data_IF_357692483475
#
_entry.id   IF_357692483475
#
_cell.length_a   1.000
_cell.length_b   1.000
_cell.length_c   1.000
_cell.angle_alpha   90.00
_cell.angle_beta   90.00
_cell.angle_gamma   90.00
#
_symmetry.space_group_name_H-M   'P 1'
#
loop_
_entity.id
_entity.type
_entity.pdbx_description
1 polymer ?
#
# COMPACT_ATOMS: atom_id res chain seq x y z
N UNK A 1 20.21 18.79 -13.49
CA UNK A 1 20.47 17.84 -13.11
C UNK A 1 22.05 17.37 -13.37
N UNK A 2 22.82 18.06 -14.20
CA UNK A 2 24.32 18.12 -14.00
C UNK A 2 25.06 18.32 -12.96
N UNK A 3 24.73 18.92 -11.96
CA UNK A 3 25.43 19.14 -10.36
C UNK A 3 24.98 17.64 -9.63
N UNK A 4 23.58 17.30 -9.51
CA UNK A 4 23.53 16.26 -8.76
C UNK A 4 24.11 15.19 -8.99
N UNK A 5 24.11 14.34 -10.29
CA UNK A 5 25.63 13.52 -11.05
C UNK A 5 26.70 13.82 -11.00
N UNK A 6 27.28 14.62 -10.46
CA UNK A 6 28.60 15.02 -10.60
C UNK A 6 28.65 14.80 -8.79
N UNK A 7 28.41 15.51 -8.03
CA UNK A 7 27.91 15.32 -6.57
C UNK A 7 27.73 13.73 -6.09
N UNK A 8 26.80 13.15 -6.59
CA UNK A 8 27.17 11.63 -6.60
C UNK A 8 28.30 10.49 -6.47
N UNK A 9 29.05 11.45 -7.49
CA UNK A 9 30.21 10.81 -7.87
C UNK A 9 31.63 11.17 -6.90
N UNK A 10 31.49 11.83 -6.35
CA UNK A 10 32.29 12.91 -5.31
C UNK A 10 32.22 12.00 -3.86
N UNK A 11 30.92 11.63 -3.90
CA UNK A 11 30.74 11.12 -2.02
C UNK A 11 30.74 9.63 -1.76
N UNK A 12 31.50 9.46 -0.98
CA UNK A 12 31.05 7.70 -0.45
C UNK A 12 29.34 7.31 -0.49
N UNK A 13 29.03 6.66 -1.06
CA UNK A 13 27.56 6.63 -0.75
C UNK A 13 27.37 4.73 0.08
N UNK A 14 28.32 4.84 0.97
CA UNK A 14 28.42 3.62 1.69
C UNK A 14 27.03 3.54 2.56
N UNK A 15 26.18 4.23 2.73
CA UNK A 15 25.22 4.16 3.92
C UNK A 15 24.32 4.97 3.07
N UNK A 16 22.65 4.65 2.53
CA UNK A 16 21.50 5.26 2.31
C UNK A 16 20.47 5.22 3.22
N UNK A 17 19.84 6.58 3.49
CA UNK A 17 18.42 6.44 3.95
C UNK A 17 17.37 6.74 3.18
N UNK A 18 16.22 5.79 3.50
CA UNK A 18 15.14 6.24 2.65
C UNK A 18 13.87 6.59 3.38
N UNK A 19 13.71 8.06 3.53
CA UNK A 19 12.59 8.52 4.38
C UNK A 19 11.17 7.77 3.90
N UNK A 20 10.73 6.62 3.94
CA UNK A 20 9.42 6.18 3.58
C UNK A 20 7.97 7.09 3.71
N UNK A 21 7.12 6.41 2.95
CA UNK A 21 5.48 7.13 2.83
C UNK A 21 4.59 6.55 4.63
N UNK A 22 3.99 7.37 4.82
CA UNK A 22 3.14 6.34 6.28
C UNK A 22 1.83 5.63 6.06
N UNK A 23 1.18 5.75 4.66
CA UNK A 23 0.15 4.59 4.78
C UNK A 23 0.89 3.38 3.88
N UNK A 24 0.82 2.33 3.90
CA UNK A 24 1.07 1.11 3.85
C UNK A 24 0.66 1.18 2.03
N UNK A 25 -0.14 1.56 1.49
CA UNK A 25 -0.10 1.65 0.42
C UNK A 25 1.01 2.39 -0.74
N UNK A 26 1.73 3.45 0.00
CA UNK A 26 2.84 4.23 -0.17
C UNK A 26 3.87 3.32 0.16
N UNK A 27 4.10 3.00 1.23
CA UNK A 27 4.96 2.14 1.19
C UNK A 27 5.35 0.79 0.45
N UNK A 28 4.24 0.42 0.03
CA UNK A 28 4.57 -0.89 -0.58
C UNK A 28 4.78 -0.25 -2.55
N UNK A 29 4.38 0.94 -2.91
CA UNK A 29 4.77 1.21 -3.85
C UNK A 29 6.21 1.94 -3.98
N UNK A 30 6.89 2.10 -2.85
CA UNK A 30 8.29 2.89 -3.27
C UNK A 30 9.27 1.63 -2.71
N UNK A 31 8.72 0.87 -2.55
CA UNK A 31 9.86 -0.78 -2.57
C UNK A 31 10.40 -1.35 -3.98
N UNK A 32 9.72 -0.45 -5.37
CA UNK A 32 10.96 -0.80 -6.14
C UNK A 32 11.71 -0.13 -6.21
N UNK A 33 12.13 0.79 -5.82
CA UNK A 33 13.51 1.66 -5.38
C UNK A 33 14.19 0.93 -4.41
N UNK A 34 14.10 0.07 -3.54
CA UNK A 34 15.29 -0.50 -3.13
C UNK A 34 16.20 -1.81 -3.71
N UNK A 35 15.79 -2.41 -4.69
CA UNK A 35 16.57 -2.93 -5.72
C UNK A 35 17.16 -2.07 -6.95
N UNK A 36 16.68 -1.03 -7.21
CA UNK A 36 17.19 -0.03 -8.07
C UNK A 36 18.55 0.77 -7.31
N UNK A 37 18.23 1.10 -6.30
CA UNK A 37 19.23 1.54 -5.20
C UNK A 37 20.25 0.65 -5.07
N UNK A 38 19.86 -0.65 -4.60
CA UNK A 38 20.95 -1.85 -4.44
C UNK A 38 22.14 -2.03 -5.82
N UNK A 39 21.20 -1.68 -7.33
CA UNK A 39 22.34 -1.87 -8.36
C UNK A 39 23.01 -0.94 -8.26
N UNK A 40 22.59 0.28 -8.42
CA UNK A 40 23.22 1.59 -8.44
C UNK A 40 24.40 1.90 -7.60
N UNK A 41 24.02 1.73 -6.33
CA UNK A 41 25.06 1.69 -5.26
C UNK A 41 25.28 0.23 -4.31
N UNK A 42 26.29 -0.49 -5.29
CA UNK A 42 26.32 -2.34 -5.05
C UNK A 42 27.01 -2.39 -3.54
N UNK A 43 27.73 -1.42 -3.13
CA UNK A 43 28.33 -1.66 -1.73
C UNK A 43 27.79 -0.77 -0.79
N UNK A 44 26.16 -0.29 -0.88
CA UNK A 44 25.66 0.48 -0.07
C UNK A 44 24.67 -0.04 1.26
N UNK A 45 24.72 0.19 1.99
CA UNK A 45 23.88 -0.68 3.15
C UNK A 45 22.51 0.52 3.36
N UNK A 46 21.58 0.07 3.02
CA UNK A 46 20.27 0.87 2.90
C UNK A 46 19.24 0.91 4.35
N UNK A 47 19.42 1.84 4.37
CA UNK A 47 18.38 1.85 5.69
C UNK A 47 16.94 2.35 5.32
N UNK A 48 15.96 1.34 5.80
CA UNK A 48 14.55 2.11 5.80
C UNK A 48 14.22 2.84 6.86
N UNK A 49 13.92 4.43 6.78
CA UNK A 49 13.29 5.11 8.12
C UNK A 49 11.78 4.80 7.80
N UNK A 50 11.26 4.50 8.67
CA UNK A 50 9.66 3.88 8.18
C UNK A 50 8.53 4.26 9.63
N UNK A 51 7.27 4.49 9.43
CA UNK A 51 6.40 4.46 10.79
C UNK A 51 6.48 2.89 11.20
N UNK A 52 6.07 3.09 12.75
CA UNK A 52 6.12 1.46 13.15
C UNK A 52 5.59 0.71 12.92
N UNK A 53 3.75 1.25 12.47
CA UNK A 53 3.19 0.69 11.92
C UNK A 53 3.39 0.10 10.62
N UNK A 54 4.03 0.29 10.43
CA UNK A 54 4.70 -0.50 8.78
C UNK A 54 6.31 -0.96 8.88
N UNK A 55 6.90 -1.07 9.91
CA UNK A 55 7.90 -1.71 10.11
C UNK A 55 8.22 -3.10 9.77
N UNK A 56 7.08 -3.92 10.19
CA UNK A 56 7.06 -5.14 10.45
C UNK A 56 7.02 -5.55 9.18
N UNK A 57 6.22 -5.15 8.13
CA UNK A 57 6.64 -5.63 6.36
C UNK A 57 7.88 -5.85 5.66
N UNK A 58 8.91 -4.88 6.45
CA UNK A 58 10.18 -4.51 5.76
C UNK A 58 11.39 -5.24 6.60
N UNK A 59 11.23 -6.02 7.55
CA UNK A 59 11.65 -6.57 8.38
C UNK A 59 12.86 -7.72 7.69
N UNK A 60 12.78 -8.51 6.69
CA UNK A 60 12.91 -9.38 6.20
C UNK A 60 13.38 -9.12 4.77
N UNK A 61 13.39 -8.01 4.24
CA UNK A 61 13.39 -7.54 3.09
C UNK A 61 14.77 -7.41 2.64
N UNK A 62 15.07 -8.50 1.50
CA UNK A 62 16.32 -8.49 1.24
C UNK A 62 17.44 -7.17 0.34
N UNK A 63 16.66 -6.39 -0.10
CA UNK A 63 17.61 -5.14 0.03
C UNK A 63 17.70 -4.12 1.04
N UNK A 64 17.39 -4.92 2.57
CA UNK A 64 17.16 -3.25 3.37
C UNK A 64 17.71 -4.41 4.77
N UNK A 65 18.85 -3.52 4.96
CA UNK A 65 20.01 -3.92 6.03
C UNK A 65 19.57 -3.51 7.08
N UNK A 66 18.50 -2.07 7.45
CA UNK A 66 18.37 -1.78 9.14
C UNK A 66 17.03 -1.03 8.37
N UNK A 67 16.61 -1.55 9.00
CA UNK A 67 15.04 -0.81 9.58
C UNK A 67 14.83 0.30 10.81
N UNK A 68 14.81 1.60 10.93
CA UNK A 68 14.37 2.17 11.89
C UNK A 68 12.83 2.79 11.74
N UNK A 69 12.42 2.24 12.98
CA UNK A 69 11.03 2.88 13.31
C UNK A 69 10.56 3.81 13.74
N UNK A 70 9.71 4.79 13.20
CA UNK A 70 9.15 6.19 14.01
C UNK A 70 7.72 5.86 14.34
N UNK A 71 7.83 6.45 15.67
CA UNK A 71 5.74 7.05 15.82
C UNK A 71 5.46 8.53 15.41
N UNK A 72 4.09 8.18 14.58
CA UNK A 72 3.80 8.92 13.83
C UNK A 72 3.34 10.23 14.58
N UNK A 73 2.39 9.76 15.99
CA UNK A 73 2.10 10.77 16.85
C UNK A 73 2.83 11.30 17.92
N UNK A 74 4.02 10.96 17.68
CA UNK A 74 4.63 11.02 19.05
C UNK A 74 4.93 12.99 18.70
N UNK A 75 5.15 13.90 20.06
CA UNK A 75 5.55 14.87 20.09
C UNK A 75 7.13 15.28 19.81
N UNK A 76 7.42 16.31 19.11
CA UNK A 76 8.99 16.69 18.60
C UNK A 76 10.07 16.21 19.92
N UNK A 77 9.60 16.79 21.05
CA UNK A 77 10.38 16.38 22.36
C UNK A 77 10.78 14.93 22.43
N UNK A 78 10.11 14.15 22.01
CA UNK A 78 10.03 12.93 22.30
C UNK A 78 11.30 11.93 21.16
N UNK A 79 11.73 12.63 20.03
CA UNK A 79 12.38 12.86 18.77
C UNK A 79 13.97 12.78 19.09
N UNK A 80 14.44 13.20 19.78
CA UNK A 80 15.75 13.60 20.30
C UNK A 80 16.66 12.32 20.20
N UNK A 81 15.99 10.89 20.91
CA UNK A 81 16.77 9.62 20.52
C UNK A 81 16.68 9.36 18.93
N UNK A 82 15.35 9.58 18.19
CA UNK A 82 15.53 9.10 16.70
C UNK A 82 16.67 10.01 16.23
N UNK A 83 16.71 11.18 16.18
CA UNK A 83 17.29 12.18 15.49
C UNK A 83 18.63 11.80 15.74
N UNK A 84 19.27 11.60 17.23
CA UNK A 84 20.70 11.18 17.40
C UNK A 84 21.06 9.51 17.15
N UNK A 85 19.98 9.00 16.55
CA UNK A 85 20.31 7.64 16.11
C UNK A 85 20.25 7.53 14.61
N UNK A 86 19.52 8.21 14.06
CA UNK A 86 19.79 8.84 12.54
C UNK A 86 21.51 9.55 11.55
N UNK A 87 21.29 10.89 12.75
CA UNK A 87 22.73 11.60 12.87
C UNK A 87 23.99 10.46 13.33
N UNK A 88 24.04 9.12 13.89
CA UNK A 88 25.13 8.48 14.41
C UNK A 88 24.98 7.35 12.84
N UNK A 89 24.20 7.10 12.01
CA UNK A 89 24.38 6.25 10.93
C UNK A 89 24.78 7.00 10.12
N UNK A 90 25.36 8.26 9.43
CA UNK A 90 26.27 8.84 8.93
C UNK A 90 26.32 8.58 7.31
N UNK A 91 24.68 8.75 6.91
CA UNK A 91 24.58 8.50 5.86
C UNK A 91 25.26 9.75 4.78
N UNK A 92 25.86 9.19 3.43
CA UNK A 92 26.39 9.50 2.25
C UNK A 92 24.94 10.24 1.75
N UNK A 93 23.86 9.68 1.53
CA UNK A 93 22.86 9.84 1.07
C UNK A 93 21.48 9.80 1.66
N UNK A 94 20.73 10.94 1.33
CA UNK A 94 18.73 10.65 2.20
C UNK A 94 18.53 10.90 1.15
N UNK A 95 17.33 10.39 1.54
CA UNK A 95 16.47 10.25 0.16
C UNK A 95 14.54 10.18 0.95
N UNK A 96 13.58 11.66 1.02
CA UNK A 96 12.44 11.52 1.58
C UNK A 96 11.65 11.22 0.46
N UNK A 97 10.87 10.25 0.30
CA UNK A 97 9.80 10.22 -0.23
C UNK A 97 8.37 11.07 0.26
N UNK A 98 8.25 11.23 1.35
CA UNK A 98 6.93 11.89 1.82
C UNK A 98 6.92 13.24 2.42
N UNK A 99 7.86 14.04 1.86
CA UNK A 99 7.80 15.22 1.66
C UNK A 99 7.34 15.94 2.70
N UNK A 100 6.83 15.99 3.87
CA UNK A 100 6.52 16.47 4.44
C UNK A 100 7.75 17.45 5.85
N UNK A 101 7.50 18.59 6.13
CA UNK A 101 7.90 18.96 7.29
C UNK A 101 8.96 17.93 8.26
N UNK A 102 8.18 17.53 8.74
CA UNK A 102 8.42 16.19 9.78
C UNK A 102 9.59 15.68 9.41
N UNK A 103 9.10 14.74 8.00
CA UNK A 103 10.24 13.81 7.67
C UNK A 103 11.61 14.62 6.94
N UNK A 104 11.13 15.89 6.38
CA UNK A 104 12.33 16.94 5.67
C UNK A 104 13.20 16.57 7.34
N UNK A 105 12.76 17.31 8.48
CA UNK A 105 13.70 17.87 9.56
C UNK A 105 14.47 16.80 10.01
N UNK A 106 13.74 15.19 9.90
CA UNK A 106 14.73 13.97 9.63
C UNK A 106 15.41 13.80 8.98
N UNK A 107 15.63 14.24 7.70
CA UNK A 107 16.23 14.34 6.56
C UNK A 107 17.55 14.87 6.88
N UNK A 108 17.21 16.25 7.14
CA UNK A 108 18.30 17.39 7.87
C UNK A 108 18.78 16.86 8.73
N UNK A 109 18.46 16.20 10.06
CA UNK A 109 18.82 15.70 11.17
C UNK A 109 19.83 14.91 10.83
N UNK A 110 19.67 13.85 9.85
CA UNK A 110 20.58 12.82 9.41
C UNK A 110 22.48 13.56 9.34
N UNK A 111 22.39 14.52 8.57
CA UNK A 111 23.83 15.19 8.33
C UNK A 111 24.37 14.68 7.17
N UNK A 112 23.22 14.02 6.54
CA UNK A 112 23.53 13.68 5.16
C UNK A 112 23.87 15.34 3.88
N UNK A 113 25.52 14.74 3.46
CA UNK A 113 25.98 15.76 2.16
C UNK A 113 24.68 15.96 1.43
N UNK A 114 24.21 14.80 0.66
CA UNK A 114 22.76 15.06 -0.52
C UNK A 114 21.73 14.38 0.30
N UNK A 115 20.84 15.16 0.04
CA UNK A 115 19.39 15.01 0.77
C UNK A 115 18.36 15.52 -0.52
N UNK A 116 17.76 14.38 -0.97
CA UNK A 116 16.88 14.43 -2.37
C UNK A 116 15.50 13.91 -1.33
N UNK A 117 14.15 15.22 -2.14
CA UNK A 117 13.17 15.44 -1.69
C UNK A 117 12.30 15.56 -3.14
N UNK A 118 11.08 15.18 -3.32
CA UNK A 118 10.54 15.39 -4.36
C UNK A 118 10.13 16.86 -4.51
N UNK A 119 9.50 17.10 -5.93
CA UNK A 119 9.00 18.86 -5.94
C UNK A 119 7.50 18.73 -5.33
N UNK A 120 7.07 18.14 -5.28
CA UNK A 120 5.31 17.80 -4.78
C UNK A 120 5.68 17.93 -3.09
N UNK A 121 6.99 18.01 -2.61
CA UNK A 121 7.56 18.48 -0.85
C UNK A 121 6.34 19.94 -0.66
N UNK A 122 5.71 19.35 0.74
CA UNK A 122 4.63 20.43 1.03
C UNK A 122 5.13 20.68 2.80
N UNK A 123 3.90 21.75 2.98
CA UNK A 123 4.57 22.45 4.87
C UNK A 123 5.81 22.88 4.61
N UNK A 124 6.33 23.49 3.42
CA UNK A 124 7.29 24.12 3.60
C UNK A 124 8.71 23.39 3.46
N UNK A 125 9.03 21.93 3.18
CA UNK A 125 9.96 21.21 3.92
C UNK A 125 11.05 21.25 2.66
N UNK A 126 10.64 22.17 1.33
CA UNK A 126 11.88 22.38 0.56
C UNK A 126 12.98 22.19 0.42
N UNK A 127 13.38 23.47 2.05
CA UNK A 127 14.49 23.94 2.49
C UNK A 127 15.73 23.04 3.08
N UNK A 128 14.77 21.52 3.54
CA UNK A 128 15.62 20.63 4.25
C UNK A 128 16.68 20.13 3.10
N UNK A 129 15.97 19.89 2.29
CA UNK A 129 16.57 19.20 0.64
C UNK A 129 18.05 19.87 0.07
N UNK A 130 18.76 19.19 -0.37
CA UNK A 130 20.05 19.83 -1.31
C UNK A 130 19.45 20.09 -2.76
N UNK A 131 18.52 19.48 -3.16
CA UNK A 131 17.88 18.83 -4.20
C UNK A 131 16.26 18.49 -4.50
N UNK A 132 15.92 18.68 -5.30
CA UNK A 132 14.32 18.51 -5.43
C UNK A 132 14.05 17.45 -6.88
N UNK A 133 13.44 16.47 -7.02
CA UNK A 133 13.07 15.63 -7.87
C UNK A 133 12.19 16.51 -8.59
N UNK A 134 12.07 16.61 -9.72
CA UNK A 134 10.47 16.95 -10.59
C UNK A 134 10.01 15.52 -10.54
N UNK A 135 8.98 15.82 -9.63
CA UNK A 135 7.55 14.57 -9.88
C UNK A 135 6.55 14.97 -10.41
N UNK A 136 6.63 15.79 -10.98
CA UNK A 136 5.35 17.20 -11.65
C UNK A 136 4.13 16.90 -11.80
N UNK A 137 3.29 17.52 -11.22
CA UNK A 137 2.01 17.47 -11.61
C UNK A 137 1.12 16.21 -10.58
N UNK A 138 -0.10 17.49 -10.72
CA UNK A 138 -1.16 16.54 -9.52
C UNK A 138 -1.78 15.17 -10.09
N UNK A 139 -2.02 14.73 -11.42
CA UNK A 139 -1.95 13.98 -11.99
C UNK A 139 -1.21 12.36 -11.90
N UNK A 140 0.01 12.72 -11.64
CA UNK A 140 1.13 11.68 -11.57
C UNK A 140 0.90 10.38 -10.42
N UNK A 141 0.58 9.22 -10.96
CA UNK A 141 0.95 8.28 -10.18
C UNK A 141 1.85 8.56 -8.92
N UNK A 142 1.33 8.12 -7.45
CA UNK A 142 2.31 8.02 -6.41
C UNK A 142 3.33 7.08 -6.93
N UNK A 143 3.18 6.09 -7.32
CA UNK A 143 4.61 5.05 -8.12
C UNK A 143 5.66 5.43 -9.38
N UNK A 144 4.60 6.48 -9.96
CA UNK A 144 5.55 7.25 -10.81
C UNK A 144 6.58 7.97 -10.13
N UNK A 145 5.99 9.00 -9.05
CA UNK A 145 6.73 9.95 -8.55
C UNK A 145 7.80 9.65 -7.62
N UNK A 146 7.89 7.87 -7.01
CA UNK A 146 8.70 7.69 -6.40
C UNK A 146 9.71 6.91 -7.24
N UNK A 147 9.09 6.56 -8.27
CA UNK A 147 10.46 6.34 -9.26
C UNK A 147 11.53 7.41 -10.06
N UNK A 148 10.44 8.15 -9.91
CA UNK A 148 11.59 9.39 -10.32
C UNK A 148 12.93 9.62 -9.55
N UNK A 149 13.53 8.80 -8.44
CA UNK A 149 14.28 8.86 -8.16
C UNK A 149 15.31 8.27 -8.44
N UNK A 150 15.05 7.11 -8.55
CA UNK A 150 15.39 5.88 -9.63
C UNK A 150 15.56 6.50 -11.30
N UNK A 151 14.91 7.57 -11.68
CA UNK A 151 15.60 7.91 -12.40
C UNK A 151 16.48 9.31 -12.82
N UNK A 152 16.54 9.96 -11.61
CA UNK A 152 17.48 11.15 -11.51
C UNK A 152 18.56 10.34 -11.15
N UNK A 153 18.71 9.23 -10.43
CA UNK A 153 19.66 8.21 -10.11
C UNK A 153 20.48 7.69 -11.46
N UNK A 154 20.03 7.71 -12.46
CA UNK A 154 20.22 6.92 -13.87
C UNK A 154 19.63 5.50 -13.93
N UNK A 155 19.06 5.53 -12.94
CA UNK A 155 18.73 3.90 -12.68
C UNK A 155 16.93 3.27 -13.31
N UNK A 156 15.87 4.35 -13.81
CA UNK A 156 15.00 4.24 -14.33
C UNK A 156 14.51 3.59 -15.39
N UNK A 157 15.66 2.80 -15.78
CA UNK A 157 15.53 1.91 -17.07
C UNK A 157 15.00 0.50 -16.75
N UNK A 158 15.43 0.19 -15.02
CA UNK A 158 15.55 -1.17 -14.46
C UNK A 158 13.81 -1.40 -13.97
N UNK A 159 13.67 -2.69 -14.57
CA UNK A 159 12.18 -3.48 -13.93
C UNK A 159 11.71 -2.70 -12.67
N UNK A 160 10.63 -2.61 -12.47
CA UNK A 160 9.77 -1.91 -11.20
C UNK A 160 9.68 -3.59 -10.47
N UNK A 161 10.11 -3.72 -9.31
CA UNK A 161 9.85 -5.03 -9.13
C UNK A 161 9.71 -4.78 -6.98
N UNK A 162 8.87 -4.86 -6.46
CA UNK A 162 8.25 -4.84 -5.37
C UNK A 162 8.38 -6.29 -4.22
N UNK A 163 9.78 -6.25 -3.57
CA UNK A 163 9.86 -7.80 -3.05
C UNK A 163 9.54 -7.70 -1.75
N UNK A 164 8.87 -8.53 -1.38
CA UNK A 164 8.65 -8.54 0.25
C UNK A 164 8.68 -10.15 0.75
N UNK A 165 9.71 -10.10 1.45
CA UNK A 165 10.33 -11.74 1.95
C UNK A 165 9.16 -11.52 3.03
N UNK A 166 8.25 -12.69 3.38
CA UNK A 166 7.80 -13.58 4.12
C UNK A 166 8.55 -14.68 4.71
N UNK A 167 8.48 -14.72 5.77
CA UNK A 167 9.30 -15.93 6.35
C UNK A 167 8.58 -17.66 6.03
N UNK A 168 9.08 -18.71 6.60
CA UNK A 168 8.46 -19.71 6.16
C UNK A 168 6.94 -20.13 7.34
N UNK A 169 7.39 -19.70 8.86
CA UNK A 169 6.24 -19.60 9.84
C UNK A 169 4.95 -19.26 9.67
N UNK A 170 5.68 -17.58 9.22
CA UNK A 170 4.49 -16.57 8.30
C UNK A 170 3.46 -17.25 7.20
N UNK A 171 4.15 -17.85 6.53
CA UNK A 171 3.29 -18.45 5.38
C UNK A 171 2.60 -19.74 5.84
N UNK A 172 3.25 -20.31 6.82
CA UNK A 172 2.66 -21.97 7.14
C UNK A 172 1.01 -21.44 8.05
N UNK A 173 1.88 -20.16 8.67
CA UNK A 173 0.52 -19.68 9.85
C UNK A 173 -0.83 -19.23 8.43
N UNK A 174 -0.05 -18.68 7.33
CA UNK A 174 -1.09 -18.48 6.62
C UNK A 174 -2.24 -19.52 5.79
N UNK A 175 -1.34 -20.36 5.39
CA UNK A 175 -1.73 -21.57 4.71
C UNK A 175 -2.15 -22.42 5.63
N UNK A 176 -2.39 -22.51 6.87
CA UNK A 176 -3.32 -23.24 7.98
C UNK A 176 -4.68 -22.29 8.00
N UNK A 177 -4.54 -21.01 8.13
CA UNK A 177 -5.89 -20.28 8.35
C UNK A 177 -6.52 -20.58 7.13
N UNK A 178 -5.87 -20.37 5.93
CA UNK A 178 -6.53 -20.46 4.41
C UNK A 178 -7.60 -21.99 4.20
N UNK A 179 -6.74 -22.95 4.97
CA UNK A 179 -7.03 -24.59 4.42
C UNK A 179 -8.32 -24.89 5.11
N UNK A 180 -9.04 -24.13 6.04
CA UNK A 180 -10.32 -24.35 6.51
C UNK A 180 -11.34 -23.83 5.67
N UNK A 181 -10.84 -22.78 4.39
CA UNK A 181 -11.79 -21.96 3.71
C UNK A 181 -12.03 -23.06 2.64
N UNK A 182 -13.35 -22.81 1.57
CA UNK A 182 -13.62 -23.49 0.36
C UNK A 182 -12.67 -22.70 -0.79
N UNK A 183 -11.85 -23.17 -1.65
CA UNK A 183 -11.49 -22.36 -2.94
C UNK A 183 -12.60 -21.95 -3.79
N UNK A 184 -12.69 -21.04 -4.83
CA UNK A 184 -11.92 -20.37 -4.43
C UNK A 184 -11.39 -19.20 -3.27
N UNK A 185 -10.43 -19.00 -3.01
CA UNK A 185 -10.76 -17.77 -1.83
C UNK A 185 -10.82 -16.66 -2.00
N UNK A 186 -12.10 -15.56 -1.46
CA UNK A 186 -12.18 -14.32 -1.78
C UNK A 186 -11.85 -13.61 -0.33
N UNK A 187 -10.57 -12.39 -0.65
CA UNK A 187 -10.48 -12.02 0.38
C UNK A 187 -11.17 -10.81 0.37
N UNK A 188 -11.77 -10.11 1.75
CA UNK A 188 -12.35 -8.77 1.56
C UNK A 188 -11.55 -7.63 2.38
N UNK A 189 -11.49 -6.55 1.92
CA UNK A 189 -11.10 -5.95 2.96
C UNK A 189 -12.24 -4.06 2.94
N UNK A 190 -13.19 -3.84 3.63
CA UNK A 190 -14.38 -2.92 3.56
C UNK A 190 -13.33 -1.94 3.74
N UNK A 191 -12.46 -1.19 4.64
CA UNK A 191 -11.76 -0.28 5.20
C UNK A 191 -11.22 0.62 4.24
N UNK A 192 -10.96 1.86 4.86
CA UNK A 192 -10.11 2.66 4.17
C UNK A 192 -10.08 3.82 5.04
N UNK A 193 -8.96 4.79 4.70
CA UNK A 193 -8.16 5.69 5.58
C UNK A 193 -9.72 7.04 5.70
N UNK A 194 -10.29 7.20 4.61
CA UNK A 194 -11.35 8.28 4.35
C UNK A 194 -12.51 7.28 4.06
N UNK A 195 -13.40 8.12 4.47
CA UNK A 195 -15.16 7.91 4.81
C UNK A 195 -15.37 7.93 3.40
N UNK A 196 -15.01 9.03 2.61
CA UNK A 196 -15.03 8.92 1.11
C UNK A 196 -14.87 7.71 0.02
N UNK A 197 -14.05 7.06 0.71
CA UNK A 197 -13.29 5.68 0.35
C UNK A 197 -14.35 4.45 0.22
N UNK A 198 -14.80 4.44 1.61
CA UNK A 198 -15.72 3.44 2.00
C UNK A 198 -17.27 3.14 1.43
N UNK A 199 -16.93 2.50 0.90
CA UNK A 199 -17.91 1.26 0.22
C UNK A 199 -18.74 0.86 1.70
N UNK A 200 -19.89 0.97 1.33
CA UNK A 200 -21.05 0.08 2.31
C UNK A 200 -20.87 -1.07 2.49
N UNK A 201 -20.42 -1.66 3.88
CA UNK A 201 -20.22 -2.83 4.36
C UNK A 201 -21.14 -4.07 4.11
N UNK A 202 -22.41 -3.58 3.95
CA UNK A 202 -23.65 -4.38 3.52
C UNK A 202 -23.60 -4.55 2.36
N UNK A 203 -22.76 -4.18 1.10
CA UNK A 203 -23.16 -4.33 -0.41
C UNK A 203 -21.82 -4.97 -0.41
N UNK A 204 -20.75 -5.48 0.35
CA UNK A 204 -19.74 -6.45 0.69
C UNK A 204 -19.73 -7.50 0.47
N UNK A 205 -21.08 -7.74 2.06
CA UNK A 205 -21.63 -8.72 1.93
C UNK A 205 -22.49 -9.42 1.18
N UNK A 206 -22.99 -8.59 0.45
CA UNK A 206 -23.78 -9.03 -0.42
C UNK A 206 -23.12 -9.39 -1.86
N UNK A 207 -22.28 -9.01 -2.44
CA UNK A 207 -21.17 -9.59 -3.18
C UNK A 207 -20.48 -11.03 -2.86
N UNK A 208 -19.91 -11.01 -1.34
CA UNK A 208 -19.28 -12.08 -1.12
C UNK A 208 -20.88 -13.18 -1.09
N UNK A 209 -22.35 -12.85 -0.54
CA UNK A 209 -22.72 -14.08 -0.75
C UNK A 209 -22.96 -14.71 -2.36
N UNK A 210 -23.21 -13.63 -3.23
CA UNK A 210 -23.10 -13.96 -4.72
C UNK A 210 -21.90 -14.80 -5.37
N UNK A 211 -21.02 -14.43 -5.20
CA UNK A 211 -19.85 -15.35 -4.73
C UNK A 211 -19.25 -16.40 -4.44
N UNK A 212 -19.82 -16.73 -3.15
CA UNK A 212 -20.34 -17.89 -2.47
C UNK A 212 -21.17 -19.27 -3.33
N UNK A 213 -22.19 -18.45 -3.64
CA UNK A 213 -23.63 -19.21 -4.41
C UNK A 213 -22.93 -19.29 -5.85
N UNK A 214 -22.70 -18.43 -6.53
CA UNK A 214 -21.86 -18.45 -7.88
C UNK A 214 -20.40 -19.41 -8.40
N UNK A 215 -19.69 -19.43 -7.05
CA UNK A 215 -18.43 -20.28 -7.57
C UNK A 215 -18.03 -21.01 -6.08
N UNK A 216 -18.59 -21.31 -5.23
CA UNK A 216 -18.40 -22.06 -4.28
C UNK A 216 -16.97 -21.57 -3.04
N UNK A 217 -17.20 -20.07 -3.66
CA UNK A 217 -15.82 -19.62 -2.54
C UNK A 217 -15.60 -19.54 -1.18
N UNK A 218 -14.74 -19.83 -0.76
CA UNK A 218 -14.15 -19.23 0.63
C UNK A 218 -14.23 -17.55 0.84
N UNK A 219 -14.91 -17.36 2.50
CA UNK A 219 -14.31 -15.88 2.29
C UNK A 219 -13.93 -15.30 3.54
N UNK A 220 -13.11 -14.50 3.37
CA UNK A 220 -12.29 -14.01 4.51
C UNK A 220 -12.40 -12.24 4.76
N UNK A 221 -12.63 -12.02 5.80
CA UNK A 221 -13.02 -10.54 5.97
C UNK A 221 -11.19 -9.98 6.78
N UNK A 222 -10.83 -9.28 6.27
CA UNK A 222 -9.63 -8.56 6.42
C UNK A 222 -9.42 -6.76 6.83
N UNK A 223 -8.73 -6.96 8.13
CA UNK A 223 -8.95 -5.20 8.20
C UNK A 223 -7.85 -4.70 9.78
N UNK A 224 -7.67 -4.04 10.27
CA UNK A 224 -6.67 -3.90 11.16
C UNK A 224 -7.76 -3.39 12.55
N UNK A 225 -6.99 -3.07 13.72
CA UNK A 225 -7.45 -2.73 14.64
C UNK A 225 -9.18 -2.00 14.71
N UNK A 226 -8.81 -0.90 13.68
CA UNK A 226 -9.91 0.32 13.75
C UNK A 226 -11.00 -0.21 12.78
N UNK A 227 -10.37 -1.32 12.05
CA UNK A 227 -12.04 -1.89 11.56
C UNK A 227 -12.57 -3.04 11.74
N UNK A 228 -12.58 -3.06 13.45
CA UNK A 228 -12.91 -4.46 13.90
C UNK A 228 -14.46 -4.08 14.13
N UNK A 229 -15.44 -2.92 14.24
CA UNK A 229 -16.79 -3.14 14.04
C UNK A 229 -17.15 -3.32 12.66
N UNK A 230 -16.23 -3.13 11.65
CA UNK A 230 -16.70 -3.71 10.67
C UNK A 230 -16.99 -4.80 10.18
N UNK A 231 -15.54 -5.27 10.67
CA UNK A 231 -15.47 -7.01 10.35
C UNK A 231 -16.23 -7.52 11.66
N UNK A 232 -16.94 -7.13 11.93
CA UNK A 232 -17.88 -8.02 13.09
C UNK A 232 -19.29 -7.29 12.54
N UNK A 233 -19.31 -6.53 12.11
CA UNK A 233 -20.66 -6.37 11.25
C UNK A 233 -20.77 -7.31 10.28
N UNK A 234 -20.02 -7.25 9.26
CA UNK A 234 -19.93 -7.81 8.05
C UNK A 234 -20.15 -9.25 8.18
N UNK A 235 -19.80 -10.21 9.25
CA UNK A 235 -19.77 -11.29 9.85
C UNK A 235 -21.33 -11.48 10.62
N UNK A 236 -21.54 -10.57 11.06
CA UNK A 236 -23.01 -10.93 11.51
C UNK A 236 -24.10 -10.52 10.19
N UNK A 237 -24.08 -10.19 8.79
CA UNK A 237 -24.67 -10.34 8.10
C UNK A 237 -24.45 -11.50 7.38
N UNK A 238 -23.66 -11.77 7.05
CA UNK A 238 -23.11 -13.02 6.60
C UNK A 238 -23.78 -14.52 7.20
N UNK A 239 -23.85 -14.11 8.60
CA UNK A 239 -24.40 -15.40 9.03
C UNK A 239 -26.04 -15.49 8.48
N UNK A 240 -26.62 -14.57 8.27
CA UNK A 240 -28.14 -14.56 7.63
C UNK A 240 -28.04 -15.48 6.74
N UNK A 241 -27.18 -15.56 5.82
CA UNK A 241 -27.49 -16.34 4.70
C UNK A 241 -26.21 -17.43 4.60
N UNK A 242 -25.11 -17.90 4.98
CA UNK A 242 -24.52 -18.86 4.96
C UNK A 242 -24.21 -19.32 6.30
N UNK A 243 -23.54 -20.72 6.70
CA UNK A 243 -22.51 -21.25 7.68
C UNK A 243 -21.57 -20.60 8.42
N UNK A 244 -21.95 -20.37 9.20
CA UNK A 244 -20.86 -19.37 10.58
C UNK A 244 -19.20 -20.02 9.85
N UNK A 245 -19.46 -21.13 9.68
CA UNK A 245 -17.79 -22.00 9.38
C UNK A 245 -17.26 -21.61 7.66
N UNK A 246 -18.47 -20.77 6.90
CA UNK A 246 -17.57 -20.85 5.90
C UNK A 246 -17.01 -19.07 5.54
N UNK A 247 -17.03 -18.49 6.68
CA UNK A 247 -16.79 -17.06 6.37
C UNK A 247 -15.39 -16.68 7.65
N UNK A 248 -14.39 -16.38 7.23
CA UNK A 248 -13.41 -16.20 8.82
C UNK A 248 -12.58 -14.86 9.10
N UNK A 249 -13.08 -14.46 9.90
CA UNK A 249 -13.11 -12.81 10.17
C UNK A 249 -11.21 -12.94 11.06
N UNK A 250 -10.59 -12.16 10.24
CA UNK A 250 -8.95 -11.78 10.54
C UNK A 250 -9.09 -10.85 10.56
N UNK A 251 -10.36 -9.79 10.69
CA UNK A 251 -9.55 -7.86 11.14
C UNK A 251 -9.27 -8.02 12.58
N UNK A 252 -8.26 -7.11 13.18
CA UNK A 252 -7.34 -7.19 13.98
C UNK A 252 -6.74 -8.02 14.70
N UNK A 253 -6.37 -9.35 13.50
CA UNK A 253 -6.12 -10.46 13.86
C UNK A 253 -4.38 -10.91 13.20
N UNK A 254 -4.24 -9.66 12.23
CA UNK A 254 -2.84 -9.60 11.76
C UNK A 254 -2.36 -8.73 11.62
N UNK A 255 -0.98 -8.78 11.96
CA UNK A 255 0.39 -7.96 11.19
C UNK A 255 0.50 -7.88 9.92
N UNK A 256 1.04 -6.77 9.85
CA UNK A 256 1.17 -6.52 8.35
C UNK A 256 1.96 -7.54 7.04
N UNK A 257 2.89 -8.47 7.67
CA UNK A 257 3.34 -9.54 7.41
C UNK A 257 2.32 -10.51 7.11
N UNK A 258 1.86 -10.72 8.41
CA UNK A 258 0.81 -11.72 8.41
C UNK A 258 -0.37 -11.51 7.36
N UNK A 259 -0.87 -10.44 7.14
CA UNK A 259 -1.69 -10.07 6.64
C UNK A 259 -1.30 -9.88 4.97
N UNK A 260 0.18 -9.65 4.49
CA UNK A 260 1.08 -9.91 3.43
C UNK A 260 0.74 -11.57 2.96
N UNK A 261 1.29 -12.32 3.87
CA UNK A 261 1.28 -13.55 3.83
C UNK A 261 0.01 -14.50 3.57
N UNK A 262 -1.36 -13.91 4.26
CA UNK A 262 -2.62 -14.38 3.64
C UNK A 262 -3.01 -14.34 2.51
N UNK A 263 -2.93 -12.93 2.33
CA UNK A 263 -3.20 -12.22 0.52
C UNK A 263 -2.57 -13.16 -0.65
N UNK A 264 -1.23 -13.61 -0.33
CA UNK A 264 -0.89 -14.74 -1.10
C UNK A 264 -1.85 -16.05 -1.14
N UNK A 265 -2.26 -16.15 -0.37
CA UNK A 265 -3.38 -17.59 -0.21
C UNK A 265 -4.66 -17.09 -0.66
N UNK A 266 -5.33 -15.63 -0.97
CA UNK A 266 -6.35 -15.85 -1.86
C UNK A 266 -6.03 -15.81 -2.84
N UNK A 267 -7.33 -16.21 -3.67
CA UNK A 267 -7.01 -16.17 -5.52
C UNK A 267 -7.90 -14.37 -5.83
N UNK A 268 -8.67 -14.21 -4.68
CA UNK A 268 -8.92 -12.63 -5.40
C UNK A 268 -9.24 -11.55 -3.61
N UNK A 269 -8.73 -10.61 -3.77
CA UNK A 269 -9.15 -9.50 -3.04
C UNK A 269 -9.78 -8.17 -3.62
N UNK A 270 -11.36 -8.33 -2.89
CA UNK A 270 -12.19 -7.28 -3.36
C UNK A 270 -11.86 -6.27 -2.05
N UNK A 271 -11.62 -4.84 -2.23
CA UNK A 271 -11.08 -3.55 -1.38
C UNK A 271 -11.78 -2.72 -2.37
N UNK A 272 -11.95 -1.41 -1.40
CA UNK A 272 -11.50 -0.06 -1.39
C UNK A 272 -10.04 0.42 -1.90
N UNK A 273 -10.13 0.80 -2.23
CA UNK A 273 -8.47 1.88 -2.70
C UNK A 273 -7.84 2.15 -1.46
N UNK A 274 -7.08 1.51 -0.81
CA UNK A 274 -6.63 1.30 0.21
C UNK A 274 -5.32 0.66 0.25
N UNK A 275 -4.39 0.79 1.34
CA UNK A 275 -3.19 0.07 1.62
C UNK A 275 -2.97 -1.67 1.11
N UNK A 276 -4.46 -2.51 1.44
CA UNK A 276 -4.23 -3.81 1.40
C UNK A 276 -4.37 -4.08 0.07
N UNK A 277 -5.11 -3.17 -0.53
CA UNK A 277 -5.22 -3.26 -2.62
C UNK A 277 -3.73 -3.13 -2.98
N UNK A 278 -3.24 -2.37 -2.61
CA UNK A 278 -1.81 -2.34 -3.30
C UNK A 278 -0.94 -3.64 -2.55
N UNK A 279 -0.66 -3.96 -1.60
CA UNK A 279 -0.02 -5.38 -1.22
C UNK A 279 -0.82 -6.37 -1.84
N UNK A 280 -1.86 -6.58 -1.49
CA UNK A 280 -2.45 -7.84 -2.40
C UNK A 280 -1.67 -7.73 -4.12
N UNK A 281 -1.90 -6.98 -4.76
CA UNK A 281 -1.36 -6.75 -6.41
C UNK A 281 0.19 -6.53 -6.20
N UNK A 282 0.82 -6.09 -5.46
CA UNK A 282 2.27 -6.35 -5.25
C UNK A 282 2.96 -7.53 -5.12
N UNK A 283 2.11 -8.51 -4.12
CA UNK A 283 2.14 -9.76 -4.11
C UNK A 283 1.63 -11.03 -5.27
N UNK A 284 1.18 -10.15 -6.63
CA UNK A 284 0.75 -10.89 -7.82
C UNK A 284 -1.03 -11.57 -7.20
N UNK A 285 -1.58 -11.20 -6.20
CA UNK A 285 -2.68 -11.54 -6.03
C UNK A 285 -3.69 -10.47 -6.78
N UNK A 286 -4.81 -11.22 -7.77
CA UNK A 286 -5.03 -10.93 -8.48
C UNK A 286 -6.63 -9.26 -7.60
N UNK A 287 -6.96 -8.34 -8.00
CA UNK A 287 -7.56 -7.84 -6.84
C UNK A 287 -8.91 -7.07 -7.63
N UNK A 288 -10.26 -6.80 -6.90
CA UNK A 288 -10.92 -5.96 -7.71
C UNK A 288 -11.20 -4.78 -6.56
N UNK A 289 -10.68 -3.61 -7.18
CA UNK A 289 -10.33 -2.30 -6.60
C UNK A 289 -11.93 -1.86 -6.80
N UNK A 290 -12.29 -0.77 -5.38
CA UNK A 290 -12.94 0.29 -5.48
C UNK A 290 -12.91 1.10 -5.76
N UNK A 291 -13.11 2.38 -6.54
CA UNK A 291 -12.46 3.85 -6.49
C UNK A 291 -13.97 4.68 -6.81
N UNK A 292 -14.44 5.15 -5.70
CA UNK A 292 -15.46 6.10 -4.75
C UNK A 292 -14.82 7.65 -5.77
N UNK A 293 -14.07 8.32 -4.68
CA UNK A 293 -13.55 10.03 -4.79
C UNK A 293 -11.93 9.62 -5.24
N UNK A 294 -11.88 8.86 -5.68
CA UNK A 294 -9.90 8.63 -5.85
C UNK A 294 -10.13 7.84 -7.59
N UNK A 295 -8.98 8.38 -8.21
CA UNK A 295 -9.32 7.53 -9.87
C UNK A 295 -8.20 6.70 -9.93
N UNK A 296 -8.79 5.14 -10.37
CA UNK A 296 -8.31 4.06 -10.89
C UNK A 296 -6.85 4.25 -11.76
N UNK A 297 -6.68 5.67 -12.75
CA UNK A 297 -5.29 5.87 -13.41
C UNK A 297 -4.16 6.16 -12.52
N UNK A 298 -4.38 7.28 -11.56
CA UNK A 298 -3.69 7.55 -10.50
C UNK A 298 -3.41 6.67 -9.46
N UNK A 299 -4.22 6.49 -8.66
CA UNK A 299 -4.28 5.64 -7.33
C UNK A 299 -4.50 3.90 -7.55
N UNK A 300 -4.99 3.40 -8.67
CA UNK A 300 -4.87 1.84 -8.93
C UNK A 300 -3.57 1.18 -8.99
N UNK A 301 -3.50 -0.03 -8.83
CA UNK A 301 -2.83 -0.76 -9.03
C UNK A 301 -2.41 -1.17 -10.82
N UNK A 302 -1.42 -1.75 -10.82
CA UNK A 302 -0.93 -2.01 -12.48
C UNK A 302 -1.08 -3.61 -12.78
N UNK A 303 -1.45 -3.40 -13.60
CA UNK A 303 -1.63 -4.88 -14.33
C UNK A 303 -3.00 -5.89 -14.61
N UNK A 304 -3.04 -6.69 -15.63
CA UNK A 304 -4.42 -6.54 -16.95
C UNK A 304 -5.13 -7.88 -15.79
N UNK A 305 -4.13 -8.29 -14.78
CA UNK A 305 -4.67 -9.32 -13.76
C UNK A 305 -6.01 -8.95 -12.60
N UNK A 306 -6.05 -7.21 -12.29
CA UNK A 306 -6.39 -6.34 -11.72
C UNK A 306 -8.60 -5.73 -12.24
N UNK A 307 -9.05 -6.33 -11.45
CA UNK A 307 -10.36 -5.53 -12.08
C UNK A 307 -10.38 -3.95 -11.25
N UNK A 308 -10.94 -2.95 -12.25
CA UNK A 308 -10.61 -1.63 -11.46
C UNK A 308 -12.20 -1.03 -11.41
N UNK A 309 -12.87 -1.12 -10.61
CA UNK A 309 -14.74 -0.50 -10.70
C UNK A 309 -14.06 1.23 -10.01
N UNK A 310 -14.63 2.04 -10.75
CA UNK A 310 -14.43 3.50 -10.56
C UNK A 310 -16.16 3.92 -10.79
N UNK A 311 -16.68 4.50 -9.72
CA UNK A 311 -17.70 5.53 -9.92
C UNK A 311 -17.48 6.42 -10.98
N UNK A 312 -18.77 6.59 -11.49
CA UNK A 312 -18.81 7.96 -12.69
C UNK A 312 -19.69 9.19 -12.68
N UNK A 313 -19.82 9.43 -11.00
CA UNK A 313 -20.52 10.76 -10.67
C UNK A 313 -19.38 12.02 -10.61
N UNK A 314 -20.36 13.19 -11.05
CA UNK A 314 -19.17 14.43 -11.24
C UNK A 314 -18.35 14.90 -10.67
N UNK A 315 -18.84 14.24 -8.86
CA UNK A 315 -17.04 14.48 -8.43
C UNK A 315 -16.20 13.16 -8.11
N UNK A 316 -15.99 12.25 -8.55
CA UNK A 316 -15.31 11.20 -8.72
C UNK A 316 -13.88 11.79 -9.25
N UNK A 317 -12.66 10.96 -8.69
CA UNK A 317 -11.48 11.40 -8.48
C UNK A 317 -11.34 12.97 -8.15
N UNK A 318 -11.93 13.46 -6.51
CA UNK A 318 -12.27 14.45 -6.49
C UNK A 318 -10.66 14.86 -5.35
N UNK A 319 -10.34 13.67 -4.67
CA UNK A 319 -9.70 13.26 -3.50
C UNK A 319 -9.72 14.13 -1.98
N UNK A 320 -10.96 14.20 -2.73
CA UNK A 320 -11.82 15.08 -0.73
C UNK A 320 -12.09 13.70 0.18
N UNK A 321 -11.16 14.19 1.37
CA UNK A 321 -11.61 13.26 2.48
C UNK A 321 -13.38 13.71 3.04
N UNK A 322 -13.77 14.28 2.77
CA UNK A 322 -15.41 14.82 3.29
C UNK A 322 -15.82 15.14 1.76
N UNK A 323 -17.29 14.39 1.74
CA UNK A 323 -18.31 14.61 0.83
C UNK A 323 -18.36 15.97 0.53
N UNK A 324 -18.11 16.90 -0.70
CA UNK A 324 -18.70 18.01 -0.87
C UNK A 324 -19.77 18.26 -0.85
N UNK A 325 -20.52 17.50 -1.77
CA UNK A 325 -22.08 17.30 -1.90
C UNK A 325 -23.15 17.00 -0.46
N UNK A 326 -24.15 17.69 -0.93
CA UNK A 326 -24.96 17.56 0.66
C UNK A 326 -26.74 16.69 0.05
N UNK A 327 -27.89 16.43 0.71
CA UNK A 327 -29.10 16.07 0.54
C UNK A 327 -28.62 14.64 -0.37
N UNK A 328 -29.52 14.62 -1.22
CA UNK A 328 -29.55 13.28 -2.22
C UNK A 328 -28.38 12.77 -2.79
N UNK A 329 -27.90 14.07 -3.08
CA UNK A 329 -26.22 13.75 -3.72
C UNK A 329 -24.95 13.45 -3.06
N UNK A 330 -25.31 13.20 -1.84
CA UNK A 330 -24.53 13.01 -0.37
C UNK A 330 -23.87 11.50 -0.33
N UNK A 331 -22.54 11.26 -0.41
CA UNK A 331 -21.59 9.92 -1.23
C UNK A 331 -22.40 9.11 -2.63
N UNK A 332 -23.41 9.80 -2.85
CA UNK A 332 -24.00 9.22 -4.50
C UNK A 332 -23.07 8.13 -5.23
N UNK A 333 -21.73 8.61 -5.17
CA UNK A 333 -20.26 7.54 -5.77
C UNK A 333 -20.53 6.35 -4.99
N UNK A 334 -20.70 6.35 -3.81
CA UNK A 334 -21.57 5.10 -2.80
C UNK A 334 -22.92 4.08 -3.43
N UNK A 335 -23.53 4.91 -3.98
CA UNK A 335 -24.60 4.24 -4.70
C UNK A 335 -24.79 4.25 -5.95
N UNK A 336 -23.78 4.80 -7.13
CA UNK A 336 -24.08 4.48 -8.30
C UNK A 336 -22.70 3.46 -8.25
N UNK A 337 -21.58 3.30 -7.60
CA UNK A 337 -21.12 2.23 -7.60
C UNK A 337 -22.07 0.71 -7.50
N UNK A 338 -22.57 0.46 -8.48
CA UNK A 338 -23.76 -1.02 -7.77
C UNK A 338 -22.95 -2.25 -7.40
N UNK A 339 -24.06 -2.65 -7.19
CA UNK A 339 -23.55 -4.50 -6.38
C UNK A 339 -23.43 -4.99 -7.87
N UNK A 340 -24.11 -5.09 -8.64
CA UNK A 340 -24.06 -5.69 -9.94
C UNK A 340 -22.47 -5.49 -10.82
N UNK A 341 -22.08 -4.03 -10.83
CA UNK A 341 -21.13 -4.14 -11.29
C UNK A 341 -20.25 -4.64 -10.62
N UNK A 342 -20.16 -4.39 -8.90
CA UNK A 342 -18.59 -5.04 -8.74
C UNK A 342 -18.39 -6.42 -8.39
N UNK A 343 -19.86 -7.42 -8.58
CA UNK A 343 -20.21 -9.17 -8.72
C UNK A 343 -19.78 -9.41 -9.73
N UNK A 344 -19.68 -8.32 -11.23
CA UNK A 344 -19.22 -8.85 -12.00
C UNK A 344 -18.04 -9.56 -12.48
N UNK A 345 -17.23 -8.15 -11.78
CA UNK A 345 -16.02 -8.42 -11.58
C UNK A 345 -14.97 -9.08 -10.43
N UNK A 346 -15.51 -9.31 -9.11
CA UNK A 346 -15.55 -10.22 -8.88
C UNK A 346 -15.06 -12.03 -9.01
N UNK A 347 -16.38 -12.08 -10.34
CA UNK A 347 -16.90 -13.42 -10.65
C UNK A 347 -16.08 -13.28 -12.08
N UNK A 348 -15.54 -12.26 -13.11
CA UNK A 348 -14.98 -12.38 -13.92
C UNK A 348 -13.56 -12.71 -13.70
N UNK A 349 -12.35 -12.39 -12.31
CA UNK A 349 -11.33 -12.70 -11.49
C UNK A 349 -11.19 -14.21 -10.54
N UNK A 350 -12.20 -14.55 -9.91
CA UNK A 350 -12.47 -15.47 -9.72
C UNK A 350 -12.34 -16.85 -10.95
N UNK A 351 -13.41 -16.40 -11.95
CA UNK A 351 -13.30 -17.12 -13.15
C UNK A 351 -11.71 -17.82 -13.49
N UNK A 352 -11.50 -16.53 -14.07
CA UNK A 352 -9.78 -16.51 -14.90
C UNK A 352 -9.43 -17.60 -13.54
N UNK A 353 -8.89 -17.48 -12.20
CA UNK A 353 -8.42 -18.25 -11.28
C UNK A 353 -8.85 -19.19 -11.38
N UNK A 354 -10.02 -20.10 -11.08
CA UNK A 354 -10.88 -21.49 -11.49
C UNK A 354 -10.21 -21.72 -12.78
N UNK A 355 -9.91 -21.34 -14.03
CA UNK A 355 -9.09 -21.84 -14.78
C UNK A 355 -7.92 -22.06 -14.91
N UNK A 356 -6.65 -20.84 -14.71
CA UNK A 356 -5.42 -21.53 -14.24
C UNK A 356 -5.31 -22.55 -12.95
N UNK A 357 -5.74 -22.70 -12.37
CA UNK A 357 -6.07 -23.62 -11.12
C UNK A 357 -6.29 -25.20 -11.65
N UNK A 358 -7.04 -25.36 -12.77
CA UNK A 358 -6.96 -26.32 -13.68
C UNK A 358 -6.14 -26.65 -14.40
N UNK A 359 -5.59 -25.72 -15.47
CA UNK A 359 -4.74 -25.89 -16.45
C UNK A 359 -3.56 -26.44 -15.69
N UNK A 360 -2.81 -25.79 -14.70
CA UNK A 360 -1.90 -26.40 -13.67
C UNK A 360 -1.76 -27.73 -13.15
#
# INVERSE_FOLDING_TARGET
MSGLAARLNEITHDRIGVILPNSLGGVVRSLPLFPALAERFPNARLTAIVSEENSGLLENHPRIDRVVPYKRREMIHHWRPLLRSLKAQQFGLTIDLRGQLRTGLMGLATGSPIRLGLETAREGSGFTYTDLIPDSGPLVPEFVRYWRVAEALGVGHLRRVSEIAIDARTTDWAIGQASSLRRPLLAIHPGADWLTKRWPVEKFAVVACKAMRQHGSGVVVLGGDAEAAAGEHFVSLMKKFVPSKSVLNLVGKTSQIRLAAFLQQADCLLANDSGPLHLAASLGTPVVGLFTCTSPKISGPLGAAHELVSSCVDCHASYRKRCPNRGSRHLACMEELSIDRVSAAVSSVLQRQQQSHRAA
#
